data_IF_365848962663
#
_entry.id   IF_365848962663
#
_cell.length_a   1.000
_cell.length_b   1.000
_cell.length_c   1.000
_cell.angle_alpha   90.00
_cell.angle_beta   90.00
_cell.angle_gamma   90.00
#
_symmetry.space_group_name_H-M   'P 1'
#
loop_
_entity.id
_entity.type
_entity.pdbx_description
1 polymer ?
#
# COMPACT_ATOMS: atom_id res chain seq x y z
N UNK A 1 0.22 -0.09 17.73
CA UNK A 1 1.45 0.44 18.17
C UNK A 1 1.68 -0.12 19.57
N UNK A 2 2.72 -0.21 20.07
CA UNK A 2 2.80 -0.72 21.60
C UNK A 2 4.05 0.28 21.69
N UNK A 3 3.67 0.91 22.81
CA UNK A 3 4.82 1.78 23.90
C UNK A 3 5.05 2.75 23.01
N UNK A 4 4.49 3.40 21.77
CA UNK A 4 4.59 4.45 20.41
C UNK A 4 5.29 4.12 19.16
N UNK A 5 5.80 2.69 19.41
CA UNK A 5 6.37 1.72 17.96
C UNK A 5 5.39 1.41 17.44
N UNK A 6 5.34 0.64 15.82
CA UNK A 6 4.93 0.00 15.25
C UNK A 6 5.25 -1.32 15.74
N UNK A 7 3.78 -1.94 15.67
CA UNK A 7 3.93 -3.26 16.60
C UNK A 7 2.43 -3.82 15.70
N UNK A 8 2.85 -5.00 15.44
CA UNK A 8 1.58 -6.34 14.86
C UNK A 8 1.89 -7.29 15.76
N UNK A 9 0.85 -7.53 16.57
CA UNK A 9 0.64 -9.11 17.10
C UNK A 9 -0.87 -9.76 16.77
N UNK A 10 -1.21 -10.90 17.10
CA UNK A 10 -2.42 -11.83 16.45
C UNK A 10 -3.53 -10.80 16.47
N UNK A 11 -4.07 -10.14 17.53
CA UNK A 11 -5.55 -9.36 17.22
C UNK A 11 -5.13 -8.30 18.07
N UNK A 12 -6.43 -7.39 17.76
CA UNK A 12 -6.41 -5.74 18.54
C UNK A 12 -8.06 -5.73 18.88
N UNK A 13 -7.78 -5.47 20.10
CA UNK A 13 -9.21 -4.64 20.94
C UNK A 13 -10.17 -3.81 19.85
N UNK A 14 -11.47 -3.81 19.59
CA UNK A 14 -12.00 -3.46 18.57
C UNK A 14 -12.88 -1.82 19.43
N UNK A 15 -12.93 -1.93 20.72
CA UNK A 15 -13.35 -1.16 22.36
C UNK A 15 -11.65 -0.67 22.60
N UNK A 16 -10.51 -0.90 23.26
CA UNK A 16 -9.74 -0.59 23.74
C UNK A 16 -8.29 -0.45 23.29
N UNK A 17 -7.58 0.01 23.10
CA UNK A 17 -6.11 0.42 22.71
C UNK A 17 -5.31 -0.88 23.10
N UNK A 18 -5.48 -1.91 23.33
CA UNK A 18 -4.55 -3.37 23.34
C UNK A 18 -4.78 -3.91 22.35
N UNK A 19 -3.52 -5.31 22.48
CA UNK A 19 -3.25 -5.97 21.57
C UNK A 19 -4.01 -7.11 22.77
N UNK A 20 -5.01 -7.95 22.22
CA UNK A 20 -5.49 -9.20 22.96
C UNK A 20 -4.20 -10.50 22.25
N UNK A 21 -4.35 -11.08 23.36
CA UNK A 21 -3.36 -12.84 23.14
C UNK A 21 -1.85 -12.51 22.87
N UNK A 22 -1.39 -10.95 22.98
CA UNK A 22 -0.08 -10.21 23.32
C UNK A 22 1.07 -11.31 24.13
N UNK A 23 1.75 -12.12 23.38
CA UNK A 23 2.28 -13.30 24.08
C UNK A 23 4.28 -13.13 24.20
N UNK A 24 4.74 -13.02 25.00
CA UNK A 24 6.33 -12.41 24.47
C UNK A 24 6.71 -13.92 24.17
N UNK A 25 7.89 -13.55 23.00
CA UNK A 25 8.34 -14.65 22.46
C UNK A 25 7.67 -15.17 21.72
N UNK A 26 5.88 -14.59 21.36
CA UNK A 26 5.42 -15.72 20.18
C UNK A 26 4.73 -14.62 19.27
N UNK A 27 3.96 -13.40 19.98
CA UNK A 27 2.94 -12.73 19.27
C UNK A 27 3.75 -11.39 18.70
N UNK A 28 5.19 -10.85 18.91
CA UNK A 28 5.64 -9.90 17.95
C UNK A 28 5.94 -10.34 16.91
N UNK A 29 5.69 -9.36 15.69
CA UNK A 29 6.35 -9.65 14.26
C UNK A 29 5.14 -10.59 13.59
N UNK A 30 3.85 -10.75 13.91
CA UNK A 30 2.87 -11.86 13.82
C UNK A 30 2.38 -11.86 12.04
N UNK A 31 3.27 -12.32 11.58
CA UNK A 31 2.77 -11.88 9.89
C UNK A 31 1.62 -13.41 9.54
N UNK A 32 0.17 -13.10 9.90
CA UNK A 32 -0.91 -13.41 9.55
C UNK A 32 -2.16 -12.29 9.57
N UNK A 33 -1.46 -11.22 8.47
CA UNK A 33 -2.51 -10.70 7.89
C UNK A 33 -1.64 -9.87 6.19
N UNK A 34 -3.01 -9.47 5.82
CA UNK A 34 -2.37 -9.14 4.48
C UNK A 34 -2.50 -7.21 4.14
N UNK A 35 -1.46 -6.66 5.17
CA UNK A 35 -1.76 -5.16 5.29
C UNK A 35 -1.59 -4.39 3.90
N UNK A 36 -0.15 -4.68 4.10
CA UNK A 36 0.62 -4.39 2.68
C UNK A 36 0.12 -4.42 1.39
N UNK A 37 -0.66 -5.43 1.31
CA UNK A 37 -1.21 -5.89 -0.40
C UNK A 37 -3.00 -5.17 -0.33
N UNK A 38 -3.47 -4.82 0.69
CA UNK A 38 -4.61 -4.07 1.14
C UNK A 38 -4.21 -2.69 0.56
N UNK A 39 -2.94 -2.28 1.14
CA UNK A 39 -2.34 -0.93 0.58
C UNK A 39 -2.16 -0.59 -0.82
N UNK A 40 -1.68 -2.08 -1.48
CA UNK A 40 -1.06 -2.00 -2.85
C UNK A 40 -2.38 -2.36 -3.97
N UNK A 41 -3.09 -2.99 -3.76
CA UNK A 41 -4.07 -3.54 -4.17
C UNK A 41 -5.62 -2.95 -3.90
N UNK A 42 -6.33 -2.16 -2.44
CA UNK A 42 -7.32 -1.90 -2.80
C UNK A 42 -6.86 -0.45 -2.52
N UNK A 43 -5.93 0.17 -2.20
CA UNK A 43 -5.98 1.92 -1.38
C UNK A 43 -5.38 2.07 -2.85
N UNK A 44 -4.24 1.67 -3.09
CA UNK A 44 -3.61 1.71 -4.44
C UNK A 44 -4.19 1.59 -5.76
N UNK A 45 -4.83 0.89 -5.59
CA UNK A 45 -5.40 0.11 -7.16
C UNK A 45 -5.11 -1.17 -7.78
N UNK A 46 -3.89 -1.83 -7.23
CA UNK A 46 -3.08 -1.99 -8.19
C UNK A 46 -3.87 -3.51 -8.42
N UNK A 47 -4.80 -4.00 -10.18
CA UNK A 47 -5.36 -4.91 -10.03
C UNK A 47 -4.79 -5.71 -10.62
N UNK A 48 -4.02 -7.09 -9.84
CA UNK A 48 -3.25 -8.22 -10.83
C UNK A 48 -4.14 -9.02 -11.84
N UNK A 49 -3.90 -8.93 -13.34
CA UNK A 49 -4.77 -9.66 -13.92
C UNK A 49 -3.77 -11.21 -14.52
N UNK A 50 -4.23 -11.93 -15.50
CA UNK A 50 -3.66 -12.97 -16.30
C UNK A 50 -2.93 -12.61 -17.45
N UNK A 51 -3.99 -11.66 -18.27
CA UNK A 51 -3.39 -11.21 -19.29
C UNK A 51 -2.13 -10.67 -19.12
N UNK A 52 -1.90 -9.78 -20.09
CA UNK A 52 -0.45 -8.50 -20.33
C UNK A 52 -1.31 -7.18 -20.39
N UNK A 53 -2.34 -6.97 -19.10
CA UNK A 53 -2.85 -5.56 -19.25
C UNK A 53 -2.62 -6.03 -17.58
N UNK A 54 -1.90 -4.27 -17.79
CA UNK A 54 -1.67 -3.47 -16.09
C UNK A 54 -3.03 -2.72 -16.04
N UNK A 55 -3.84 -3.05 -14.72
CA UNK A 55 -5.05 -2.39 -14.63
C UNK A 55 -4.91 -1.81 -13.45
N UNK A 56 -5.38 -0.29 -13.47
CA UNK A 56 -5.16 0.17 -11.87
C UNK A 56 -6.51 1.15 -11.73
N UNK A 57 -6.98 0.86 -10.32
CA UNK A 57 -8.25 1.40 -9.87
C UNK A 57 -8.12 2.15 -8.33
N UNK A 58 -7.24 2.93 -8.11
CA UNK A 58 -7.19 3.52 -6.68
C UNK A 58 -8.40 4.00 -5.91
N UNK A 59 -8.60 3.98 -4.95
CA UNK A 59 -9.57 3.62 -3.46
C UNK A 59 -8.65 5.09 -2.45
N UNK A 60 -8.06 5.63 -3.21
CA UNK A 60 -7.34 7.03 -2.41
C UNK A 60 -8.72 8.21 -2.21
N UNK A 61 -8.25 8.62 -1.10
CA UNK A 61 -9.21 9.77 -0.48
C UNK A 61 -9.13 10.82 -2.34
N UNK A 62 -10.30 11.73 -2.25
CA UNK A 62 -10.05 12.64 -2.88
C UNK A 62 -9.09 13.89 -2.75
N UNK A 63 -8.79 13.87 -0.83
CA UNK A 63 -7.52 15.23 -0.56
C UNK A 63 -6.63 14.67 -1.06
N UNK A 64 -5.85 13.71 -1.04
CA UNK A 64 -4.81 12.59 -1.59
C UNK A 64 -4.17 14.04 -2.64
N UNK A 65 -2.90 14.81 -2.64
CA UNK A 65 -2.35 15.73 -3.97
C UNK A 65 -1.50 14.52 -4.38
N UNK A 66 -1.36 13.51 -3.75
CA UNK A 66 -0.04 12.75 -4.52
C UNK A 66 -0.12 11.20 -4.31
N UNK A 67 0.70 10.27 -4.61
CA UNK A 67 0.96 9.06 -4.03
C UNK A 67 1.62 8.24 -4.99
N UNK A 68 2.80 7.93 -4.99
CA UNK A 68 3.56 6.71 -5.49
C UNK A 68 3.46 5.23 -4.98
N UNK A 69 3.60 4.22 -5.92
CA UNK A 69 3.76 2.95 -5.85
C UNK A 69 4.99 2.79 -7.07
N UNK A 70 6.89 2.84 -6.44
CA UNK A 70 7.53 1.71 -7.29
C UNK A 70 7.80 0.62 -7.13
N UNK A 71 8.41 -0.02 -8.35
CA UNK A 71 9.47 -1.04 -8.21
C UNK A 71 8.19 -2.33 -8.04
N UNK A 72 7.26 -2.25 -8.88
CA UNK A 72 5.93 -3.06 -8.84
C UNK A 72 6.40 -4.42 -10.16
N UNK A 73 6.76 -5.48 -9.37
CA UNK A 73 7.18 -6.65 -10.06
C UNK A 73 5.62 -7.26 -11.21
N UNK A 74 5.51 -6.92 -12.58
CA UNK A 74 4.24 -7.26 -13.15
C UNK A 74 4.29 -7.92 -14.35
N UNK A 75 4.52 -9.27 -14.50
CA UNK A 75 4.68 -10.36 -15.75
C UNK A 75 6.07 -9.69 -16.27
N UNK A 76 6.98 -9.90 -15.35
CA UNK A 76 8.72 -9.65 -15.66
C UNK A 76 8.76 -8.21 -15.96
N UNK A 77 8.33 -7.26 -15.73
CA UNK A 77 8.55 -5.46 -15.71
C UNK A 77 8.63 -5.47 -14.30
N UNK A 78 9.13 -4.09 -14.31
CA UNK A 78 9.09 -3.54 -13.54
C UNK A 78 8.40 -2.14 -13.65
N UNK A 79 7.10 -2.00 -12.37
CA UNK A 79 6.19 -1.15 -12.95
C UNK A 79 6.26 -0.32 -11.55
N UNK A 80 5.75 1.56 -12.08
CA UNK A 80 5.80 2.65 -11.06
C UNK A 80 4.43 3.12 -12.04
N UNK A 81 3.83 3.12 -10.51
CA UNK A 81 2.21 4.28 -10.66
C UNK A 81 2.72 4.97 -9.53
N UNK A 82 2.53 6.69 -10.40
CA UNK A 82 2.67 7.94 -9.98
C UNK A 82 1.00 8.77 -10.03
N UNK A 83 0.37 9.30 -9.12
CA UNK A 83 -0.07 10.12 -8.97
C UNK A 83 -0.25 11.83 -8.53
N UNK A 84 -0.09 12.94 -9.46
CA UNK A 84 0.38 13.93 -8.68
C UNK A 84 -0.57 14.95 -9.12
N UNK A 85 -1.31 15.31 -8.53
CA UNK A 85 -2.66 16.53 -8.89
C UNK A 85 -2.31 17.70 -9.64
N UNK A 86 -0.97 18.21 -9.24
CA UNK A 86 -1.08 19.27 -10.09
C UNK A 86 0.44 18.93 -10.99
N UNK A 87 1.64 18.00 -10.30
CA UNK A 87 2.54 17.70 -11.90
C UNK A 87 3.74 18.49 -10.47
N UNK A 88 3.48 18.79 -9.47
CA UNK A 88 4.81 19.98 -8.83
C UNK A 88 5.35 18.92 -8.00
N UNK A 89 5.04 17.42 -7.36
CA UNK A 89 5.74 17.05 -6.22
C UNK A 89 6.72 15.92 -6.80
N UNK A 90 6.51 15.72 -7.85
CA UNK A 90 7.33 14.24 -8.87
C UNK A 90 8.27 14.91 -9.92
N UNK A 91 8.09 16.25 -10.11
CA UNK A 91 8.82 16.92 -11.17
C UNK A 91 8.73 15.85 -12.36
N UNK A 92 7.45 14.86 -12.63
CA UNK A 92 8.09 13.94 -13.44
C UNK A 92 7.24 14.67 -15.07
N UNK A 93 7.50 16.18 -15.00
CA UNK A 93 6.57 16.67 -16.16
C UNK A 93 5.65 16.67 -16.60
N UNK A 94 4.34 16.02 -15.83
CA UNK A 94 2.66 15.94 -16.08
C UNK A 94 1.93 15.28 -14.66
N UNK A 95 0.94 16.58 -14.77
CA UNK A 95 -0.19 16.01 -14.23
C UNK A 95 -1.20 14.84 -14.04
N UNK A 96 -1.70 14.77 -12.71
CA UNK A 96 -2.34 13.23 -12.92
C UNK A 96 -1.93 12.31 -12.74
N UNK A 97 -2.15 10.81 -12.69
CA UNK A 97 -1.92 9.23 -12.93
C UNK A 97 -1.09 9.03 -14.11
N UNK A 98 0.27 8.82 -14.02
CA UNK A 98 1.45 7.92 -14.73
C UNK A 98 1.54 6.70 -13.81
N UNK A 99 2.23 5.64 -15.60
CA UNK A 99 2.38 4.92 -14.89
C UNK A 99 3.90 4.87 -16.63
N UNK A 100 4.34 4.00 -15.85
CA UNK A 100 5.80 3.52 -16.51
C UNK A 100 5.90 2.18 -16.35
N UNK A 101 6.69 1.60 -17.13
CA UNK A 101 7.11 0.35 -17.54
C UNK A 101 8.45 -0.01 -18.19
N UNK A 102 9.18 -0.50 -17.66
CA UNK A 102 10.71 -1.35 -17.74
C UNK A 102 10.73 -2.60 -18.08
#
# INVERSE_FOLDING_TARGET
YKNDKPYVAECHSPIQKIWVGDRHNLSEHYAHSTYVENVLADLLGVIPRSDNVFEINPLVPNNWRFFAAENIPYHGHSVTVLYDADGSYYESGHSGMQIFVN
#
